data_IF_915967632183
#
_entry.id   IF_915967632183
#
_cell.length_a   1.000
_cell.length_b   1.000
_cell.length_c   1.000
_cell.angle_alpha   90.00
_cell.angle_beta   90.00
_cell.angle_gamma   90.00
#
_symmetry.space_group_name_H-M   'P 1'
#
loop_
_entity.id
_entity.type
_entity.pdbx_description
1 polymer ?
#
# COMPACT_ATOMS: atom_id res chain seq x y z
N UNK A 1 11.52 -27.31 -39.06
CA UNK A 1 11.57 -26.16 -38.03
C UNK A 1 12.15 -25.52 -37.04
N UNK A 2 12.96 -24.87 -37.50
CA UNK A 2 13.71 -23.97 -36.07
C UNK A 2 13.21 -23.30 -35.01
N UNK A 3 13.31 -24.61 -33.73
CA UNK A 3 12.56 -23.91 -32.58
C UNK A 3 14.10 -22.86 -32.39
N UNK A 4 14.01 -21.36 -32.60
CA UNK A 4 14.31 -21.03 -31.65
C UNK A 4 14.67 -20.90 -30.12
N UNK A 5 15.37 -21.31 -29.50
CA UNK A 5 15.57 -21.10 -28.33
C UNK A 5 15.84 -19.56 -27.55
N UNK A 6 15.01 -18.84 -27.33
CA UNK A 6 14.99 -17.65 -26.73
C UNK A 6 15.41 -17.97 -25.19
N UNK A 7 16.75 -17.95 -25.26
CA UNK A 7 17.87 -17.53 -24.43
C UNK A 7 17.68 -16.32 -23.16
N UNK A 8 16.54 -16.17 -22.52
CA UNK A 8 16.09 -15.38 -21.53
C UNK A 8 17.02 -15.11 -20.31
N UNK A 9 18.14 -14.88 -20.12
CA UNK A 9 19.01 -14.41 -19.07
C UNK A 9 18.30 -13.76 -18.23
N UNK A 10 17.49 -14.31 -17.33
CA UNK A 10 17.59 -13.75 -16.20
C UNK A 10 18.45 -13.09 -15.45
N UNK A 11 18.46 -11.94 -15.52
CA UNK A 11 19.26 -11.22 -14.76
C UNK A 11 18.87 -11.53 -12.68
N UNK A 12 19.88 -11.81 -12.45
CA UNK A 12 19.11 -11.94 -11.07
C UNK A 12 19.57 -10.81 -10.25
N UNK A 13 18.03 -10.14 -10.39
CA UNK A 13 17.85 -8.78 -9.44
C UNK A 13 18.36 -8.55 -8.20
N UNK A 14 19.20 -8.35 -7.77
CA UNK A 14 19.41 -8.27 -5.85
C UNK A 14 19.07 -7.26 -5.68
N UNK A 15 18.36 -7.11 -4.47
CA UNK A 15 17.89 -5.96 -3.29
C UNK A 15 19.11 -6.13 -2.03
N UNK A 16 19.11 -4.92 -1.67
CA UNK A 16 19.75 -5.00 0.04
C UNK A 16 18.97 -5.61 0.66
N UNK A 17 19.78 -6.67 1.75
CA UNK A 17 19.29 -7.80 2.50
C UNK A 17 17.93 -6.36 3.81
N UNK A 18 18.41 -5.13 4.13
CA UNK A 18 17.47 -4.04 4.48
C UNK A 18 16.67 -3.19 4.09
N UNK A 19 16.52 -3.60 3.13
CA UNK A 19 15.38 -2.51 2.16
C UNK A 19 13.95 -2.76 2.33
N UNK A 20 13.49 -1.72 2.54
CA UNK A 20 12.19 -1.78 3.09
C UNK A 20 10.95 -0.67 1.45
N UNK A 21 9.63 -0.67 1.98
CA UNK A 21 8.86 -0.82 1.54
C UNK A 21 8.80 -1.05 -0.23
N UNK A 22 9.63 -1.78 -0.51
CA UNK A 22 9.77 -2.31 -1.79
C UNK A 22 8.52 -2.40 -3.02
N UNK A 23 8.87 -1.80 -4.03
CA UNK A 23 7.68 -1.54 -4.83
C UNK A 23 7.59 -1.23 -6.35
N UNK A 24 7.32 -2.22 -7.37
CA UNK A 24 7.77 -2.65 -8.51
C UNK A 24 7.06 -1.72 -9.08
N UNK A 25 7.06 -1.80 -10.65
CA UNK A 25 6.62 -0.72 -11.65
C UNK A 25 5.29 -1.70 -11.92
N UNK A 26 4.24 -0.98 -12.89
CA UNK A 26 3.35 -1.63 -13.70
C UNK A 26 4.06 -2.68 -14.44
N UNK A 27 4.78 -1.55 -15.26
CA UNK A 27 5.66 -2.55 -16.76
C UNK A 27 6.95 -3.08 -16.32
N UNK A 28 6.91 -3.36 -14.98
CA UNK A 28 8.38 -3.86 -14.25
C UNK A 28 9.67 -3.77 -14.56
N UNK A 29 9.79 -2.40 -15.34
CA UNK A 29 11.27 -1.80 -15.44
C UNK A 29 11.68 -0.96 -13.95
N UNK A 30 11.32 -0.95 -13.42
CA UNK A 30 11.10 -0.35 -12.14
C UNK A 30 11.41 -1.14 -10.58
N UNK A 31 12.19 -0.98 -9.55
CA UNK A 31 11.62 -0.96 -8.34
C UNK A 31 12.50 0.00 -7.49
N UNK A 32 11.37 0.84 -6.50
CA UNK A 32 12.17 1.73 -5.85
C UNK A 32 11.28 0.68 -4.18
N UNK A 33 12.47 1.52 -3.82
CA UNK A 33 12.90 0.93 -2.31
C UNK A 33 13.47 1.95 -1.18
N UNK A 34 13.03 2.11 0.16
CA UNK A 34 13.81 2.65 1.36
C UNK A 34 14.60 1.80 2.17
N UNK A 35 15.94 2.22 1.88
CA UNK A 35 17.34 1.94 3.10
C UNK A 35 17.62 3.34 3.48
N UNK A 36 17.77 3.08 4.93
CA UNK A 36 18.40 3.90 5.75
C UNK A 36 17.76 5.52 5.58
N UNK A 37 16.20 5.34 5.47
CA UNK A 37 15.83 6.06 5.19
C UNK A 37 15.53 7.15 4.11
N UNK A 38 16.01 6.56 3.22
CA UNK A 38 16.21 7.59 1.90
C UNK A 38 15.88 6.42 0.67
N UNK A 39 15.00 7.16 -0.10
CA UNK A 39 14.31 6.71 -1.69
C UNK A 39 15.86 6.29 -2.64
N UNK A 40 15.64 4.90 -2.99
CA UNK A 40 16.55 4.50 -4.10
C UNK A 40 15.31 3.67 -4.90
N UNK A 41 16.18 4.05 -6.42
CA UNK A 41 14.59 3.65 -7.86
C UNK A 41 16.26 2.94 -8.44
N UNK A 42 15.86 1.48 -9.14
CA UNK A 42 16.39 0.62 -9.80
C UNK A 42 15.70 0.69 -10.68
N UNK A 43 16.55 0.59 -11.86
CA UNK A 43 16.14 0.50 -13.36
C UNK A 43 16.73 -1.31 -13.45
N UNK A 44 15.14 -1.89 -13.99
CA UNK A 44 15.79 -3.19 -14.15
C UNK A 44 15.98 -3.88 -15.14
N UNK A 45 16.61 -3.11 -16.68
CA UNK A 45 16.03 -3.38 -17.79
C UNK A 45 18.27 -3.20 -18.05
N UNK A 46 18.13 -2.54 -17.35
CA UNK A 46 20.36 -2.99 -16.96
C UNK A 46 20.46 -3.30 -15.98
N UNK A 47 21.84 -4.04 -15.52
CA UNK A 47 22.62 -4.05 -14.47
C UNK A 47 22.90 -2.54 -13.74
N UNK A 48 22.27 -1.28 -13.68
CA UNK A 48 22.45 -0.21 -13.60
C UNK A 48 22.44 0.07 -12.06
N UNK A 49 23.20 0.55 -11.68
CA UNK A 49 23.63 1.13 -10.49
C UNK A 49 22.15 1.81 -9.74
N UNK A 50 22.00 1.79 -8.65
CA UNK A 50 20.79 2.24 -7.65
C UNK A 50 20.52 3.49 -7.71
N UNK A 51 19.75 4.45 -8.42
CA UNK A 51 19.77 5.52 -8.47
C UNK A 51 18.87 6.22 -6.86
N UNK A 52 19.90 7.52 -6.30
CA UNK A 52 19.63 8.03 -5.04
C UNK A 52 18.83 8.95 -4.84
N UNK A 53 17.53 9.50 -5.29
CA UNK A 53 16.15 10.48 -4.83
C UNK A 53 17.09 10.95 -4.07
N UNK A 54 17.57 12.36 -4.03
CA UNK A 54 17.96 13.25 -2.51
C UNK A 54 16.72 13.95 -2.37
N UNK A 55 16.67 13.82 -0.27
CA UNK A 55 15.55 14.48 0.25
C UNK A 55 16.84 14.74 1.82
N UNK A 56 16.04 15.60 2.52
CA UNK A 56 17.11 16.16 3.32
C UNK A 56 16.26 15.47 4.62
N UNK A 57 15.16 14.92 4.63
CA UNK A 57 13.93 14.70 5.78
C UNK A 57 14.35 13.00 5.24
N UNK A 58 14.15 12.47 6.21
CA UNK A 58 13.84 10.57 6.70
C UNK A 58 12.02 10.41 5.31
N UNK A 59 12.71 9.88 4.84
CA UNK A 59 11.72 8.70 3.65
C UNK A 59 11.06 7.58 4.40
N UNK A 60 9.50 7.61 5.07
CA UNK A 60 8.84 6.89 6.28
C UNK A 60 8.59 5.72 5.27
N UNK A 61 7.86 6.02 3.61
CA UNK A 61 7.32 4.69 3.05
C UNK A 61 7.65 5.36 1.29
N UNK A 62 7.23 4.31 0.36
CA UNK A 62 7.45 4.55 -1.05
C UNK A 62 6.53 3.49 -1.55
N UNK A 63 5.47 3.98 -3.06
CA UNK A 63 5.11 2.77 -3.72
C UNK A 63 5.68 3.82 -4.89
N UNK A 64 5.30 2.52 -5.91
CA UNK A 64 5.38 2.87 -7.35
C UNK A 64 3.57 3.21 -8.08
N UNK A 65 3.70 3.96 -8.71
CA UNK A 65 2.17 4.21 -8.99
C UNK A 65 1.99 3.18 -10.18
N UNK A 66 0.98 2.58 -10.46
CA UNK A 66 0.34 1.90 -11.31
C UNK A 66 0.49 2.38 -12.95
N UNK A 67 -0.18 3.44 -13.16
CA UNK A 67 -0.42 4.00 -14.40
C UNK A 67 0.43 4.64 -14.76
N UNK A 68 1.79 4.91 -14.40
CA UNK A 68 2.90 5.70 -15.04
C UNK A 68 4.42 5.44 -14.39
N UNK A 69 5.71 5.68 -14.85
CA UNK A 69 6.62 5.51 -14.58
C UNK A 69 6.85 7.04 -13.09
N UNK A 70 5.81 7.08 -12.29
CA UNK A 70 6.26 7.99 -11.06
C UNK A 70 6.06 7.02 -9.54
N UNK A 71 7.56 7.45 -9.49
CA UNK A 71 7.05 7.00 -7.27
C UNK A 71 6.37 8.49 -6.40
N UNK A 72 5.43 7.63 -5.72
CA UNK A 72 5.02 8.63 -4.63
C UNK A 72 5.94 7.99 -3.34
N UNK A 73 6.24 9.11 -2.60
CA UNK A 73 6.70 9.10 -1.53
C UNK A 73 6.91 9.73 -0.28
N UNK A 74 7.13 9.42 0.84
CA UNK A 74 6.62 10.01 2.35
C UNK A 74 7.39 10.22 2.88
N UNK A 75 8.03 12.03 3.37
CA UNK A 75 8.80 12.50 4.17
C UNK A 75 7.89 12.95 5.40
N UNK A 76 8.94 12.48 6.48
CA UNK A 76 8.43 13.61 7.89
C UNK A 76 9.23 13.89 8.37
N UNK A 77 8.76 15.31 8.46
CA UNK A 77 9.57 16.06 9.17
C UNK A 77 8.65 16.26 10.63
N UNK A 78 10.11 15.79 12.07
CA UNK A 78 10.11 15.35 12.84
C UNK A 78 9.39 16.54 14.18
N UNK A 79 10.32 17.67 13.73
CA UNK A 79 10.35 19.10 14.88
C UNK A 79 9.14 19.96 13.86
N UNK A 80 8.07 19.51 13.04
CA UNK A 80 7.03 19.93 12.66
C UNK A 80 5.95 19.48 12.51
N UNK A 81 6.08 18.02 12.87
CA UNK A 81 5.27 17.03 13.08
C UNK A 81 4.36 16.98 11.99
N UNK A 82 4.94 16.82 10.77
CA UNK A 82 3.69 17.17 9.51
C UNK A 82 5.05 15.97 8.45
N UNK A 83 3.63 14.94 7.90
CA UNK A 83 3.74 14.25 6.49
C UNK A 83 3.84 15.35 5.54
N UNK A 84 4.42 14.74 4.51
CA UNK A 84 4.61 15.63 2.85
C UNK A 84 4.98 14.48 2.05
N UNK A 85 4.06 14.48 1.47
CA UNK A 85 3.28 13.75 -0.03
C UNK A 85 4.41 14.33 -0.69
N UNK A 86 5.45 13.61 -1.41
CA UNK A 86 5.89 14.17 -2.46
C UNK A 86 5.94 12.94 -3.75
N UNK A 87 6.13 13.09 -5.32
CA UNK A 87 5.70 12.27 -5.96
C UNK A 87 7.18 12.55 -6.93
N UNK A 88 7.80 11.54 -7.40
CA UNK A 88 9.31 11.61 -8.16
C UNK A 88 9.06 11.35 -9.73
N UNK A 89 8.99 11.73 -10.89
CA UNK A 89 8.94 11.04 -12.10
C UNK A 89 9.99 10.43 -12.51
N UNK A 90 10.04 9.55 -13.02
CA UNK A 90 11.29 8.66 -13.28
C UNK A 90 11.86 9.08 -14.80
N UNK A 91 11.01 9.64 -15.53
CA UNK A 91 11.37 9.81 -17.08
C UNK A 91 12.25 11.02 -17.00
N UNK A 92 11.52 12.11 -15.99
CA UNK A 92 11.76 13.18 -16.58
C UNK A 92 12.78 13.68 -15.38
N UNK A 93 13.05 12.83 -14.35
CA UNK A 93 13.95 13.44 -12.70
C UNK A 93 13.22 14.46 -12.36
N UNK A 94 12.04 14.98 -12.28
CA UNK A 94 10.94 15.33 -11.50
C UNK A 94 10.55 15.34 -10.52
N UNK A 95 10.75 15.60 -9.25
CA UNK A 95 10.21 16.25 -7.80
C UNK A 95 9.14 17.26 -7.81
N UNK A 96 8.28 16.68 -7.59
CA UNK A 96 6.93 17.55 -7.41
C UNK A 96 6.46 17.41 -5.56
N UNK A 97 5.97 18.48 -4.96
CA UNK A 97 5.20 18.33 -4.07
C UNK A 97 4.17 17.84 -4.20
N UNK A 98 3.01 16.89 -3.59
CA UNK A 98 1.94 16.13 -3.75
C UNK A 98 0.74 17.16 -2.98
N UNK A 99 0.83 17.16 -1.43
CA UNK A 99 0.56 17.59 0.09
C UNK A 99 1.17 17.82 0.77
N UNK A 100 1.14 18.29 2.00
CA UNK A 100 1.76 18.48 3.07
C UNK A 100 0.54 18.59 4.30
N UNK A 101 0.48 18.18 5.66
CA UNK A 101 -0.45 18.10 6.45
C UNK A 101 0.29 17.47 7.77
N UNK A 102 -0.13 17.66 9.04
CA UNK A 102 0.25 17.54 10.27
C UNK A 102 -0.63 16.47 11.17
N UNK A 103 0.53 15.51 11.21
CA UNK A 103 0.36 14.13 11.49
C UNK A 103 1.38 14.22 12.89
N UNK A 104 0.36 14.19 14.40
CA UNK A 104 1.42 14.27 15.71
C UNK A 104 2.30 12.88 16.11
N UNK A 105 3.50 12.71 16.31
CA UNK A 105 4.14 11.82 16.59
C UNK A 105 3.96 10.62 15.71
N UNK A 106 4.00 10.53 14.73
CA UNK A 106 4.52 9.90 13.68
C UNK A 106 5.48 8.68 14.00
N UNK A 107 5.16 7.38 14.05
CA UNK A 107 6.33 6.43 14.30
C UNK A 107 6.89 5.02 12.91
N UNK A 108 5.63 4.88 12.09
CA UNK A 108 5.64 4.94 10.80
C UNK A 108 4.73 4.73 9.97
N UNK A 109 4.89 4.64 8.77
CA UNK A 109 3.68 4.30 7.93
C UNK A 109 3.62 3.11 7.27
N UNK A 110 2.76 2.55 7.97
CA UNK A 110 2.43 0.97 7.83
C UNK A 110 1.75 0.44 6.68
N UNK A 111 1.23 0.93 5.53
CA UNK A 111 0.72 1.27 4.33
C UNK A 111 -0.12 2.15 4.02
N UNK A 112 0.49 2.04 2.12
CA UNK A 112 -0.42 3.45 1.59
C UNK A 112 -1.34 2.59 0.24
N UNK A 113 -2.26 2.73 0.24
CA UNK A 113 -3.23 2.73 -1.17
C UNK A 113 -3.48 3.54 -1.88
N UNK A 114 -3.42 3.70 -3.16
CA UNK A 114 -3.34 4.86 -4.39
C UNK A 114 -4.12 3.89 -5.16
N UNK A 115 -5.42 4.93 -5.86
CA UNK A 115 -6.15 4.91 -6.86
C UNK A 115 -5.51 5.72 -8.58
N UNK A 116 -5.33 5.28 -8.95
CA UNK A 116 -5.00 5.96 -10.10
C UNK A 116 -6.09 6.60 -10.49
N UNK A 117 -7.30 5.95 -11.09
CA UNK A 117 -8.85 6.31 -11.24
C UNK A 117 -9.24 7.53 -10.98
N UNK A 118 -9.72 7.37 -9.38
CA UNK A 118 -9.95 8.81 -8.51
C UNK A 118 -9.06 9.39 -8.05
N UNK A 119 -8.31 9.33 -8.39
CA UNK A 119 -6.73 10.47 -7.65
C UNK A 119 -6.70 10.05 -5.91
N UNK A 120 -7.45 9.33 -5.33
CA UNK A 120 -7.48 9.37 -3.25
C UNK A 120 -6.72 8.39 -3.05
N UNK A 121 -5.92 8.42 -2.06
CA UNK A 121 -4.35 8.15 -1.50
C UNK A 121 -5.57 8.02 0.32
N UNK A 122 -4.84 6.80 0.26
CA UNK A 122 -4.96 6.04 1.96
C UNK A 122 -3.78 5.85 2.26
N UNK A 123 -3.45 6.22 4.12
CA UNK A 123 -2.27 6.29 4.41
C UNK A 123 -2.68 5.56 6.25
N UNK A 124 -2.04 4.96 5.97
CA UNK A 124 -2.06 3.81 7.48
C UNK A 124 -1.23 4.13 8.22
N UNK A 125 -1.32 5.46 9.01
CA UNK A 125 0.06 5.78 10.15
C UNK A 125 -0.22 5.35 10.79
N UNK A 126 0.66 5.07 11.70
CA UNK A 126 0.99 4.42 13.35
C UNK A 126 2.15 5.86 14.12
N UNK A 127 0.66 6.15 15.08
CA UNK A 127 0.95 7.55 15.84
C UNK A 127 1.13 7.16 16.99
N UNK A 128 1.90 7.70 18.35
CA UNK A 128 1.77 7.88 19.72
C UNK A 128 3.15 7.86 19.95
N UNK A 129 3.43 6.76 21.23
CA UNK A 129 4.77 6.40 21.61
C UNK A 129 4.94 5.09 22.26
N UNK A 130 6.22 4.92 23.50
CA UNK A 130 6.47 3.83 23.67
C UNK A 130 5.28 3.03 24.17
N UNK A 131 4.53 3.35 24.19
CA UNK A 131 3.39 3.44 25.31
C UNK A 131 2.22 2.75 25.21
N UNK A 132 1.84 3.71 24.17
CA UNK A 132 0.68 3.63 23.45
C UNK A 132 0.70 4.40 21.95
N UNK A 133 0.56 3.14 20.93
CA UNK A 133 0.54 3.35 19.89
C UNK A 133 -1.05 2.98 19.01
N UNK A 134 -1.35 4.23 18.03
CA UNK A 134 -2.99 3.71 17.22
C UNK A 134 -2.25 3.77 15.70
N UNK A 135 -3.16 3.18 15.51
CA UNK A 135 -2.98 3.63 13.45
C UNK A 135 -3.95 4.16 13.64
N UNK A 136 -3.75 5.71 12.63
CA UNK A 136 -4.69 6.35 11.78
C UNK A 136 -4.86 6.11 10.50
N UNK A 137 -6.25 5.71 9.79
CA UNK A 137 -6.07 6.24 8.29
C UNK A 137 -6.08 7.49 7.73
N UNK A 138 -5.16 8.14 7.46
CA UNK A 138 -5.98 9.42 6.57
C UNK A 138 -5.87 9.16 5.42
N UNK A 139 -6.99 10.24 4.47
CA UNK A 139 -7.67 10.16 3.46
C UNK A 139 -7.41 11.62 2.51
N UNK A 140 -6.62 11.47 1.03
CA UNK A 140 -6.18 12.47 0.16
C UNK A 140 -7.00 12.55 -0.24
N UNK A 141 -7.95 12.97 -0.64
CA UNK A 141 -8.74 13.38 -1.81
C UNK A 141 -8.25 14.07 -2.90
N UNK A 142 -8.74 13.74 -4.59
CA UNK A 142 -8.31 14.87 -6.00
C UNK A 142 -8.06 15.95 -5.71
N UNK A 143 -8.76 16.63 -4.87
CA UNK A 143 -8.80 17.97 -4.66
C UNK A 143 -7.58 18.71 -3.52
N UNK A 144 -6.81 17.09 -3.51
CA UNK A 144 -6.07 17.54 -2.27
C UNK A 144 -6.39 17.69 -0.57
N UNK A 145 -7.33 17.30 -0.21
CA UNK A 145 -8.02 17.86 1.14
C UNK A 145 -7.63 16.30 1.76
N UNK A 146 -7.11 16.98 2.85
CA UNK A 146 -7.31 15.75 4.15
C UNK A 146 -7.80 15.31 5.22
N UNK A 147 -8.21 14.02 5.43
CA UNK A 147 -9.21 13.83 5.86
C UNK A 147 -9.43 12.70 7.29
N UNK A 148 -9.15 12.84 8.07
CA UNK A 148 -8.82 11.70 9.53
C UNK A 148 -10.04 10.46 8.74
N UNK A 149 -9.60 9.52 8.78
CA UNK A 149 -10.58 8.38 8.06
C UNK A 149 -11.29 7.33 8.80
N UNK A 150 -10.25 6.94 9.78
CA UNK A 150 -10.64 5.90 10.63
C UNK A 150 -9.37 5.57 11.42
N UNK A 151 -9.41 5.12 13.02
CA UNK A 151 -8.60 4.79 13.62
C UNK A 151 -8.71 3.76 14.81
N UNK A 152 -7.62 2.59 15.10
CA UNK A 152 -7.62 1.80 15.47
C UNK A 152 -6.26 1.17 15.90
N UNK A 153 -5.84 0.26 16.99
CA UNK A 153 -4.69 -0.20 17.77
C UNK A 153 -3.73 -0.71 16.79
N UNK A 154 -4.56 -1.58 15.59
CA UNK A 154 -3.33 -2.37 14.93
C UNK A 154 -4.22 -2.97 13.90
N UNK A 155 -3.75 -2.21 12.85
CA UNK A 155 -4.60 -2.66 11.44
C UNK A 155 -3.26 -3.28 10.47
N UNK A 156 -3.94 -4.75 10.25
CA UNK A 156 -2.34 -5.67 9.92
C UNK A 156 -2.40 -5.06 8.30
N UNK A 157 -3.47 -5.21 7.65
CA UNK A 157 -3.77 -5.83 6.42
C UNK A 157 -4.50 -4.04 5.83
N UNK A 158 -4.48 -3.80 4.89
CA UNK A 158 -5.82 -2.71 4.33
C UNK A 158 -6.18 -3.19 2.22
N UNK A 159 -6.51 -2.77 1.88
CA UNK A 159 -6.48 -2.76 0.31
C UNK A 159 -7.69 -1.48 -0.14
N UNK A 160 -7.74 -0.90 -1.27
CA UNK A 160 -8.63 -0.32 -1.85
C UNK A 160 -9.34 -0.77 -2.84
N UNK A 161 -10.89 -0.19 -1.99
CA UNK A 161 -12.15 -0.83 -3.20
C UNK A 161 -12.43 0.21 -4.07
N UNK A 162 -11.94 0.18 -5.40
CA UNK A 162 -11.52 1.86 -6.17
C UNK A 162 -12.84 2.22 -6.63
N UNK A 163 -13.96 1.50 -7.31
CA UNK A 163 -15.40 1.70 -7.36
C UNK A 163 -16.09 2.27 -6.63
N UNK A 164 -15.96 1.73 -5.09
CA UNK A 164 -16.35 2.49 -4.17
C UNK A 164 -15.82 3.31 -3.63
N UNK A 165 -14.76 3.63 -3.59
CA UNK A 165 -13.84 5.02 -3.27
C UNK A 165 -13.45 4.55 -1.51
N UNK A 166 -13.59 3.69 -1.70
CA UNK A 166 -13.55 2.94 0.17
C UNK A 166 -11.90 1.89 0.25
N UNK A 167 -11.96 1.62 1.60
CA UNK A 167 -11.33 0.69 1.93
C UNK A 167 -11.69 -0.54 2.57
N UNK A 168 -11.17 -1.70 2.43
CA UNK A 168 -11.38 -2.80 3.95
C UNK A 168 -10.21 -2.94 4.42
N UNK A 169 -10.10 -3.13 5.45
CA UNK A 169 -8.99 -3.46 6.43
C UNK A 169 -9.42 -4.50 7.25
N UNK A 170 -8.19 -4.79 8.11
CA UNK A 170 -7.97 -6.08 9.29
C UNK A 170 -7.27 -5.31 9.85
N UNK A 171 -7.49 -5.74 11.20
CA UNK A 171 -6.81 -5.43 12.76
C UNK A 171 -6.32 -7.06 12.86
N UNK A 172 -5.64 -7.22 13.89
CA UNK A 172 -4.60 -7.89 14.53
C UNK A 172 -5.45 -8.95 15.06
N UNK A 173 -6.87 -9.11 15.25
CA UNK A 173 -7.92 -10.15 16.19
C UNK A 173 -8.75 -10.44 14.79
N UNK A 174 -7.98 -10.05 13.48
CA UNK A 174 -8.80 -10.86 12.52
C UNK A 174 -10.56 -10.17 12.28
N UNK A 175 -10.64 -8.70 13.00
CA UNK A 175 -12.41 -8.42 12.45
C UNK A 175 -11.44 -7.31 11.08
N UNK A 176 -12.60 -7.59 9.90
CA UNK A 176 -12.49 -7.57 8.86
C UNK A 176 -13.56 -6.16 9.20
N UNK A 177 -13.20 -5.12 8.50
CA UNK A 177 -13.69 -4.33 8.06
C UNK A 177 -13.96 -3.74 6.69
N UNK A 178 -14.70 -3.06 6.32
CA UNK A 178 -15.11 -2.72 5.05
C UNK A 178 -16.14 -1.31 5.23
N UNK A 179 -15.78 -0.02 4.86
CA UNK A 179 -16.20 0.99 4.70
C UNK A 179 -16.06 1.64 5.92
N UNK A 180 -15.19 1.50 7.16
CA UNK A 180 -15.33 1.77 8.30
C UNK A 180 -16.11 1.07 9.20
N UNK A 181 -17.26 -0.10 8.69
CA UNK A 181 -18.16 -0.56 9.35
C UNK A 181 -17.60 -2.56 9.37
N UNK A 182 -17.30 -3.05 10.88
CA UNK A 182 -17.10 -4.36 11.21
C UNK A 182 -17.76 -5.49 10.14
N UNK A 183 -17.39 -5.88 9.33
CA UNK A 183 -17.91 -6.77 8.55
C UNK A 183 -18.35 -8.43 9.36
N UNK A 184 -19.29 -8.60 9.20
CA UNK A 184 -20.07 -10.09 9.71
C UNK A 184 -20.74 -10.60 9.27
N UNK A 185 -20.60 -11.90 9.27
CA UNK A 185 -21.43 -13.02 7.74
C UNK A 185 -22.22 -14.44 8.64
N UNK A 186 -23.22 -14.71 8.43
CA UNK A 186 -24.00 -15.76 9.77
C UNK A 186 -23.21 -15.97 10.82
N UNK A 187 -22.31 -17.08 11.41
CA UNK A 187 -22.43 -17.18 12.82
C UNK A 187 -20.67 -16.51 12.83
N UNK A 188 -20.54 -16.14 11.41
CA UNK A 188 -18.71 -15.60 11.72
C UNK A 188 -18.63 -14.11 11.73
N UNK A 189 -17.74 -13.52 12.73
CA UNK A 189 -17.63 -12.29 13.20
C UNK A 189 -15.65 -11.61 13.27
N UNK A 190 -15.22 -13.30 12.28
CA UNK A 190 -13.56 -12.58 11.93
C UNK A 190 -13.54 -13.79 11.01
N UNK A 191 -12.40 -12.82 10.12
CA UNK A 191 -12.02 -12.93 8.75
C UNK A 191 -10.83 -12.57 8.33
N UNK A 192 -10.46 -13.85 7.80
CA UNK A 192 -8.77 -13.20 7.46
C UNK A 192 -8.85 -12.59 5.88
N UNK A 193 -8.50 -11.33 5.61
CA UNK A 193 -8.46 -10.70 4.68
C UNK A 193 -7.12 -11.40 3.45
N UNK A 194 -8.07 -12.05 2.17
CA UNK A 194 -6.87 -12.35 1.55
C UNK A 194 -6.36 -11.95 0.60
N UNK A 195 -7.17 -11.15 -0.29
CA UNK A 195 -7.09 -9.70 -1.21
C UNK A 195 -8.23 -8.89 -1.68
N UNK A 196 -7.77 -8.68 -2.75
CA UNK A 196 -8.97 -8.04 -3.95
C UNK A 196 -8.55 -8.56 -5.18
N UNK A 197 -10.02 -8.92 -6.05
CA UNK A 197 -9.63 -9.13 -6.90
C UNK A 197 -10.04 -7.94 -8.29
N UNK A 198 -10.88 -8.44 -9.48
CA UNK A 198 -11.23 -7.51 -10.40
C UNK A 198 -12.40 -6.93 -9.93
N UNK A 199 -13.05 -5.87 -10.52
CA UNK A 199 -14.27 -4.93 -9.81
C UNK A 199 -14.46 -4.70 -8.12
N UNK A 200 -13.36 -4.72 -7.82
CA UNK A 200 -13.46 -4.69 -5.91
C UNK A 200 -14.07 -5.94 -5.64
N UNK A 201 -13.99 -7.02 -6.22
CA UNK A 201 -14.48 -8.08 -5.40
C UNK A 201 -13.26 -8.68 -4.15
N UNK A 202 -14.05 -8.56 -3.12
CA UNK A 202 -13.13 -8.78 -1.72
C UNK A 202 -13.03 -10.13 -1.40
N UNK A 203 -12.05 -10.96 -1.30
CA UNK A 203 -11.86 -12.31 -1.17
C UNK A 203 -11.95 -12.29 0.64
N UNK A 204 -12.37 -13.05 1.44
CA UNK A 204 -12.12 -13.09 2.81
C UNK A 204 -12.55 -14.87 3.49
N UNK A 205 -11.82 -15.33 4.15
CA UNK A 205 -11.97 -16.57 4.63
C UNK A 205 -12.45 -16.49 5.98
N UNK A 206 -13.20 -17.44 6.68
CA UNK A 206 -13.58 -16.83 8.07
C UNK A 206 -12.39 -17.53 8.77
N UNK A 207 -11.93 -16.49 9.89
CA UNK A 207 -10.78 -16.92 10.63
C UNK A 207 -11.03 -18.94 11.52
N UNK A 208 -11.55 -18.83 12.01
CA UNK A 208 -12.02 -20.27 12.30
C UNK A 208 -12.82 -21.67 11.49
N UNK A 209 -12.97 -21.19 10.07
CA UNK A 209 -13.62 -22.20 9.14
C UNK A 209 -12.67 -21.81 7.73
N UNK A 210 -11.37 -22.16 7.77
CA UNK A 210 -10.23 -21.80 6.29
C UNK A 210 -10.97 -22.57 5.21
N UNK A 211 -12.08 -23.56 5.09
CA UNK A 211 -12.43 -24.25 3.79
C UNK A 211 -13.46 -23.09 3.15
N UNK A 212 -13.27 -22.07 3.05
CA UNK A 212 -14.38 -21.57 2.87
C UNK A 212 -13.99 -19.85 2.65
N UNK A 213 -13.98 -19.44 1.08
CA UNK A 213 -13.75 -18.18 0.91
C UNK A 213 -14.68 -17.40 0.43
N UNK A 214 -15.44 -16.22 1.22
CA UNK A 214 -16.26 -15.61 0.81
C UNK A 214 -16.08 -14.57 -0.38
N UNK A 215 -16.65 -14.19 -1.00
CA UNK A 215 -16.71 -12.91 -2.27
C UNK A 215 -17.76 -11.91 -1.84
N UNK A 216 -17.43 -11.07 -1.60
CA UNK A 216 -17.62 -10.12 -1.12
C UNK A 216 -17.35 -8.47 -2.02
N UNK A 217 -19.22 -8.19 -2.38
CA UNK A 217 -19.17 -6.79 -3.27
C UNK A 217 -20.19 -6.25 -2.29
N UNK A 218 -19.96 -4.76 -1.95
CA UNK A 218 -21.09 -3.83 -1.94
C UNK A 218 -21.26 -3.85 0.06
N UNK A 219 -20.42 -5.34 0.78
CA UNK A 219 -20.24 -5.25 1.67
C UNK A 219 -21.45 -6.72 1.70
N UNK A 220 -21.71 -7.61 0.67
CA UNK A 220 -22.90 -8.20 0.66
C UNK A 220 -21.71 -9.44 0.40
N UNK A 221 -22.31 -10.67 0.86
CA UNK A 221 -21.25 -11.89 0.32
C UNK A 221 -22.29 -12.19 -1.10
N UNK A 222 -21.79 -12.28 -2.33
CA UNK A 222 -22.40 -12.65 -3.91
C UNK A 222 -21.82 -13.98 -3.76
N UNK A 223 -20.89 -14.84 -3.74
CA UNK A 223 -20.23 -16.02 -3.55
C UNK A 223 -19.89 -16.49 -2.80
N UNK A 224 -19.18 -18.17 -2.89
CA UNK A 224 -18.54 -18.66 -1.50
C UNK A 224 -17.79 -19.80 -2.47
N UNK A 225 -16.26 -19.66 -2.59
CA UNK A 225 -15.60 -20.98 -3.18
C UNK A 225 -15.25 -21.64 -1.90
N UNK A 226 -15.38 -22.83 -2.03
CA UNK A 226 -14.96 -24.15 -1.50
C UNK A 226 -13.78 -24.74 -1.38
N UNK A 227 -12.61 -24.69 -0.49
CA UNK A 227 -11.50 -25.31 -0.95
C UNK A 227 -11.61 -26.72 -0.34
N UNK A 228 -11.79 -27.66 -1.73
CA UNK A 228 -10.89 -29.15 -0.83
C UNK A 228 -9.90 -29.15 -1.20
N UNK A 229 -9.51 -30.47 -0.37
CA UNK A 229 -7.97 -30.71 -0.44
C UNK A 229 -7.86 -31.36 -1.50
#
# INVERSE_FOLDING_TARGET
>A
SNRSSLNSTKHDITLPDDAKYISVSENANYVSYVKDEKLYIKDLSGNTEDNLIPEELPVMNAITLNDRDIVMYFIYDRDKQKLIVKTYNIDNDEKTLHKEFTVKNLLEIKGVEYSSYTNVIYINARTGNENYATDNIYRIDIMKNVSHYFSLKDICKMTLLTNEDCIAFQDKYNNLYINKRKFTYQDYSKFILIGKGKKDLLYASPYKDKSKIYVIENQKVVDTIKIED
#
